data_IF_454683451969
#
_entry.id   IF_454683451969
#
_cell.length_a   1.000
_cell.length_b   1.000
_cell.length_c   1.000
_cell.angle_alpha   90.00
_cell.angle_beta   90.00
_cell.angle_gamma   90.00
#
_symmetry.space_group_name_H-M   'P 1'
#
loop_
_entity.id
_entity.type
_entity.pdbx_description
1 polymer ?
#
# COMPACT_ATOMS: atom_id res chain seq x y z
N UNK A 1 15.24 -32.15 6.24
CA UNK A 1 14.04 -32.64 6.91
C UNK A 1 12.78 -31.65 7.12
N UNK A 2 12.82 -31.14 7.31
CA UNK A 2 11.54 -30.10 7.11
C UNK A 2 11.00 -29.69 6.24
N UNK A 3 11.35 -29.40 4.95
CA UNK A 3 10.54 -29.43 3.66
C UNK A 3 9.96 -30.88 3.54
N UNK A 4 9.96 -32.02 4.12
CA UNK A 4 9.54 -32.96 4.14
C UNK A 4 8.44 -33.39 5.07
N UNK A 5 8.88 -32.93 6.18
CA UNK A 5 7.44 -32.65 7.22
C UNK A 5 6.56 -31.69 7.05
N UNK A 6 7.15 -30.13 6.44
CA UNK A 6 6.06 -29.59 5.74
C UNK A 6 4.63 -29.86 4.73
N UNK A 7 5.84 -30.89 3.83
CA UNK A 7 4.76 -31.15 2.77
C UNK A 7 4.02 -32.34 3.49
N UNK A 8 4.63 -33.34 4.46
CA UNK A 8 3.88 -34.74 4.69
C UNK A 8 2.67 -34.46 5.61
N UNK A 9 2.40 -32.94 6.28
CA UNK A 9 1.89 -32.38 7.00
C UNK A 9 0.85 -31.49 5.82
N UNK A 10 0.57 -31.22 4.94
CA UNK A 10 -0.47 -30.79 3.92
C UNK A 10 0.43 -29.73 3.33
N UNK A 11 1.40 -28.86 3.30
CA UNK A 11 2.25 -28.10 2.42
C UNK A 11 2.15 -28.39 1.05
N UNK A 12 2.44 -27.69 0.36
CA UNK A 12 2.82 -27.38 -0.85
C UNK A 12 4.05 -26.61 -1.32
N UNK A 13 5.12 -27.38 -2.11
CA UNK A 13 6.31 -27.05 -2.38
C UNK A 13 6.28 -27.09 -3.70
N UNK A 14 6.71 -26.14 -4.20
CA UNK A 14 7.27 -25.48 -5.75
C UNK A 14 8.49 -25.60 -5.92
N UNK A 15 9.04 -26.41 -7.50
CA UNK A 15 10.76 -26.28 -7.35
C UNK A 15 10.44 -25.66 -9.68
N UNK A 16 11.39 -24.91 -9.82
CA UNK A 16 11.60 -24.67 -11.27
C UNK A 16 12.12 -25.92 -11.57
N UNK A 17 13.32 -26.15 -11.28
CA UNK A 17 14.26 -27.35 -11.20
C UNK A 17 14.55 -28.08 -10.29
N UNK A 18 15.37 -28.93 -10.15
CA UNK A 18 15.97 -29.75 -9.52
C UNK A 18 16.57 -29.31 -8.12
N UNK A 19 15.85 -29.48 -7.13
CA UNK A 19 16.42 -28.78 -5.75
C UNK A 19 16.87 -29.73 -5.22
N UNK A 20 18.18 -29.19 -4.21
CA UNK A 20 19.26 -30.16 -3.81
C UNK A 20 20.03 -30.82 -4.12
N UNK A 21 20.66 -30.07 -5.47
CA UNK A 21 21.64 -31.01 -6.37
C UNK A 21 23.11 -30.79 -5.42
N UNK A 22 23.58 -29.45 -4.28
CA UNK A 22 24.65 -29.82 -4.31
C UNK A 22 24.05 -29.43 -2.57
N UNK A 23 25.37 -29.55 -2.09
CA UNK A 23 25.45 -29.59 -0.09
C UNK A 23 25.85 -27.98 0.13
N UNK A 24 26.10 -27.59 1.37
CA UNK A 24 26.38 -26.48 1.46
C UNK A 24 27.68 -25.69 1.29
N UNK A 25 28.43 -26.42 0.72
CA UNK A 25 30.00 -26.25 0.66
C UNK A 25 30.17 -26.30 -1.17
N UNK A 26 28.80 -26.34 -1.73
CA UNK A 26 29.19 -26.38 -2.98
C UNK A 26 29.26 -27.99 -3.64
N UNK A 27 29.58 -28.84 -2.68
CA UNK A 27 29.86 -30.25 -3.40
C UNK A 27 28.66 -30.64 -4.27
N UNK A 28 28.92 -31.62 -4.96
CA UNK A 28 27.69 -32.46 -5.88
C UNK A 28 27.21 -33.54 -5.55
N UNK A 29 26.03 -33.20 -4.85
CA UNK A 29 25.62 -34.75 -4.26
C UNK A 29 25.31 -35.85 -4.70
N UNK A 30 25.86 -37.10 -4.72
CA UNK A 30 25.48 -38.55 -5.84
C UNK A 30 23.84 -38.57 -5.61
N UNK A 31 22.97 -38.15 -5.32
CA UNK A 31 21.52 -38.03 -5.16
C UNK A 31 21.17 -37.24 -4.63
N UNK A 32 19.86 -35.69 -5.32
CA UNK A 32 19.62 -34.78 -4.84
C UNK A 32 18.81 -35.25 -3.56
N UNK A 33 19.02 -33.88 -2.68
CA UNK A 33 18.69 -34.39 -1.22
C UNK A 33 16.94 -34.08 -1.34
N UNK A 34 16.28 -33.81 -2.12
CA UNK A 34 14.56 -34.25 -2.08
C UNK A 34 14.30 -34.77 -3.39
N UNK A 35 14.66 -35.84 -4.19
CA UNK A 35 14.41 -36.66 -5.02
C UNK A 35 13.51 -37.45 -4.99
N UNK A 36 13.61 -37.89 -3.52
CA UNK A 36 11.70 -38.54 -2.84
C UNK A 36 10.52 -37.60 -2.89
N UNK A 37 10.88 -36.01 -2.63
CA UNK A 37 9.75 -35.54 -3.06
C UNK A 37 9.20 -35.35 -4.26
N UNK A 38 10.31 -34.70 -4.85
CA UNK A 38 10.37 -34.25 -6.37
C UNK A 38 11.16 -35.37 -6.82
N UNK A 39 11.34 -36.00 -7.54
CA UNK A 39 11.83 -37.13 -8.10
C UNK A 39 12.24 -36.19 -9.76
N UNK A 40 13.04 -36.58 -10.07
CA UNK A 40 14.09 -36.18 -11.69
C UNK A 40 13.03 -35.10 -12.37
N UNK A 41 13.53 -33.62 -12.89
CA UNK A 41 12.93 -33.21 -13.26
C UNK A 41 11.48 -33.36 -14.35
N UNK A 42 10.63 -33.30 -15.03
CA UNK A 42 10.32 -34.62 -16.47
C UNK A 42 10.33 -33.38 -17.77
N UNK A 43 10.34 -33.85 -18.78
CA UNK A 43 11.75 -33.37 -19.90
C UNK A 43 10.03 -32.11 -20.43
N UNK A 44 8.79 -32.49 -20.32
CA UNK A 44 7.74 -31.30 -20.77
C UNK A 44 6.82 -30.89 -18.95
N UNK A 45 6.65 -30.02 -19.49
CA UNK A 45 5.27 -29.16 -17.87
C UNK A 45 4.98 -29.53 -17.31
N UNK A 46 5.71 -29.06 -16.06
CA UNK A 46 5.05 -29.20 -14.51
C UNK A 46 4.22 -30.60 -14.29
N UNK A 47 5.18 -31.45 -13.39
CA UNK A 47 4.72 -32.43 -12.88
C UNK A 47 4.07 -32.37 -11.49
N UNK A 48 3.24 -32.60 -10.84
CA UNK A 48 3.19 -32.78 -9.46
C UNK A 48 3.06 -34.65 -8.76
N UNK A 49 3.78 -34.40 -7.92
CA UNK A 49 3.80 -35.20 -6.80
C UNK A 49 2.82 -35.63 -5.20
N UNK A 50 2.17 -36.84 -4.98
CA UNK A 50 1.49 -36.52 -3.90
C UNK A 50 2.84 -37.05 -2.36
N UNK A 51 3.00 -36.58 -1.21
CA UNK A 51 4.01 -36.95 -0.30
C UNK A 51 2.95 -36.36 0.65
N UNK A 52 2.96 -37.93 1.73
CA UNK A 52 1.83 -37.50 3.02
C UNK A 52 0.91 -36.85 2.57
N UNK A 53 0.21 -36.25 3.20
CA UNK A 53 -0.89 -35.44 3.06
C UNK A 53 -0.87 -33.62 1.85
N UNK A 54 0.26 -33.96 1.56
CA UNK A 54 1.10 -32.22 1.03
C UNK A 54 1.28 -33.09 -0.71
N UNK A 55 1.78 -32.06 -1.58
CA UNK A 55 2.52 -31.93 -2.76
C UNK A 55 3.47 -31.24 -2.91
N UNK A 56 4.24 -31.88 -3.72
CA UNK A 56 5.73 -31.36 -4.33
C UNK A 56 5.05 -31.16 -5.69
N UNK A 57 5.61 -29.86 -6.60
CA UNK A 57 4.81 -29.55 -8.21
C UNK A 57 6.40 -29.26 -8.42
N UNK A 58 6.35 -29.13 -9.67
CA UNK A 58 7.53 -28.80 -10.63
C UNK A 58 6.55 -27.92 -11.24
N UNK A 59 6.96 -26.35 -11.59
CA UNK A 59 6.59 -24.89 -12.30
C UNK A 59 7.90 -24.50 -13.26
N UNK A 60 8.53 -25.86 -14.57
CA UNK A 60 9.65 -25.12 -15.05
C UNK A 60 9.39 -23.91 -15.67
N UNK A 61 9.80 -22.64 -15.56
CA UNK A 61 10.08 -21.19 -16.06
C UNK A 61 10.77 -21.54 -16.96
N UNK A 62 10.30 -21.72 -18.30
CA UNK A 62 11.04 -21.39 -19.33
C UNK A 62 11.87 -20.00 -19.82
N UNK A 63 11.04 -19.06 -19.07
CA UNK A 63 11.20 -17.35 -19.49
C UNK A 63 10.46 -16.67 -18.42
N UNK A 64 10.69 -15.66 -17.38
CA UNK A 64 9.41 -15.63 -16.56
C UNK A 64 8.08 -14.88 -17.10
N UNK A 65 7.40 -14.44 -18.36
CA UNK A 65 6.72 -13.96 -18.82
C UNK A 65 5.84 -15.25 -19.49
N UNK A 66 5.99 -16.38 -19.24
CA UNK A 66 4.79 -17.12 -19.65
C UNK A 66 4.20 -17.34 -18.82
N UNK A 67 2.51 -17.04 -19.01
CA UNK A 67 1.11 -16.62 -19.30
C UNK A 67 0.19 -17.63 -18.48
N UNK A 68 0.91 -18.93 -19.72
CA UNK A 68 0.71 -20.62 -18.77
C UNK A 68 1.01 -20.84 -17.42
N UNK A 69 2.35 -20.56 -16.84
CA UNK A 69 2.82 -20.42 -15.78
C UNK A 69 2.57 -19.64 -14.77
N UNK A 70 1.91 -18.47 -15.14
CA UNK A 70 1.20 -17.64 -14.29
C UNK A 70 -0.61 -18.26 -13.71
N UNK A 71 -0.65 -18.67 -14.66
CA UNK A 71 -2.33 -19.26 -14.65
C UNK A 71 -1.88 -20.84 -14.09
N UNK A 72 -0.76 -21.45 -14.07
CA UNK A 72 -0.66 -22.57 -13.19
C UNK A 72 -0.07 -22.40 -12.12
N UNK A 73 0.70 -21.04 -12.05
CA UNK A 73 0.66 -20.82 -10.00
C UNK A 73 -0.55 -20.57 -9.53
N UNK A 74 -0.89 -19.77 -10.36
CA UNK A 74 -2.34 -19.02 -9.40
C UNK A 74 -3.33 -20.56 -9.07
N UNK A 75 -3.15 -21.63 -10.12
CA UNK A 75 -4.14 -22.64 -9.66
C UNK A 75 -3.47 -23.68 -8.59
N UNK A 76 -2.26 -23.39 -8.39
CA UNK A 76 -1.52 -24.10 -7.35
C UNK A 76 -1.66 -23.34 -5.90
N UNK A 77 -1.75 -22.20 -5.87
CA UNK A 77 -1.60 -21.29 -4.56
C UNK A 77 -3.73 -21.24 -4.32
N UNK A 78 -4.26 -21.16 -5.03
CA UNK A 78 -5.60 -21.09 -5.16
C UNK A 78 -5.84 -22.82 -4.14
N UNK A 79 -5.65 -23.84 -4.54
CA UNK A 79 -5.86 -25.59 -4.10
C UNK A 79 -5.21 -25.41 -2.96
N UNK A 80 -4.22 -24.46 -2.81
CA UNK A 80 -3.64 -24.61 -1.07
C UNK A 80 -4.35 -23.52 -0.62
N UNK A 81 -5.08 -22.73 -1.04
CA UNK A 81 -5.91 -22.21 0.03
C UNK A 81 -5.50 -20.50 -0.11
N UNK A 82 -4.29 -20.47 -0.80
CA UNK A 82 -3.77 -18.91 -0.73
C UNK A 82 -4.44 -17.97 -1.66
N UNK A 83 -5.02 -17.01 -0.90
CA UNK A 83 -5.20 -16.39 -2.09
C UNK A 83 -4.98 -14.77 -1.92
N UNK A 84 -5.01 -14.01 -2.56
CA UNK A 84 -4.78 -12.98 -2.82
C UNK A 84 -5.73 -11.69 -1.76
N UNK A 85 -5.13 -10.95 -0.31
CA UNK A 85 -5.95 -10.77 0.61
C UNK A 85 -6.73 -9.18 -0.43
N UNK A 86 -6.65 -8.81 -1.27
CA UNK A 86 -6.76 -7.90 -1.99
C UNK A 86 -6.83 -8.47 -3.56
N UNK A 87 -7.74 -9.04 -4.24
CA UNK A 87 -7.57 -9.14 -5.00
C UNK A 87 -8.29 -8.18 -6.67
N UNK A 88 -7.26 -8.39 -7.36
CA UNK A 88 -7.54 -7.07 -8.81
C UNK A 88 -8.36 -8.17 -10.27
N UNK A 89 -9.62 -7.36 -10.04
CA UNK A 89 -10.21 -8.24 -11.32
C UNK A 89 -10.17 -7.19 -12.57
N UNK A 90 -10.52 -7.96 -13.41
CA UNK A 90 -11.15 -7.25 -15.05
C UNK A 90 -12.41 -6.94 -14.81
N UNK A 91 -12.58 -6.20 -15.67
CA UNK A 91 -14.38 -5.89 -15.70
C UNK A 91 -15.55 -7.26 -15.71
N UNK A 92 -14.65 -8.36 -16.40
CA UNK A 92 -15.12 -9.80 -17.02
C UNK A 92 -15.02 -11.01 -15.75
N UNK A 93 -14.44 -10.38 -14.76
CA UNK A 93 -14.47 -11.05 -13.43
C UNK A 93 -13.11 -11.32 -12.90
N UNK A 94 -11.93 -11.92 -14.40
CA UNK A 94 -11.01 -12.35 -14.35
C UNK A 94 -9.53 -11.93 -13.63
N UNK A 95 -8.63 -12.42 -12.57
CA UNK A 95 -7.52 -11.31 -12.23
C UNK A 95 -7.01 -11.03 -13.04
N UNK A 96 -6.58 -9.87 -13.08
CA UNK A 96 -5.75 -9.04 -13.72
C UNK A 96 -4.10 -9.58 -13.47
N UNK A 97 -3.78 -9.53 -14.40
CA UNK A 97 -2.21 -10.69 -14.60
C UNK A 97 -1.49 -9.40 -14.70
N UNK A 98 -1.29 -7.84 -14.78
CA UNK A 98 -0.51 -6.82 -15.09
C UNK A 98 -0.63 -5.58 -14.36
N UNK A 99 -0.90 -6.24 -12.95
CA UNK A 99 -1.31 -5.13 -12.04
C UNK A 99 0.05 -5.92 -10.81
N UNK A 100 0.71 -5.06 -10.32
CA UNK A 100 1.46 -5.08 -9.63
C UNK A 100 0.84 -4.72 -7.77
N UNK A 101 0.23 -5.33 -6.85
CA UNK A 101 -0.12 -4.99 -5.80
C UNK A 101 1.03 -4.69 -5.00
N UNK A 102 1.13 -3.72 -4.08
CA UNK A 102 2.11 -3.83 -3.10
C UNK A 102 1.02 -3.58 -1.40
N UNK A 103 1.42 -3.73 -0.37
CA UNK A 103 0.55 -4.01 0.92
C UNK A 103 1.42 -3.37 2.07
N UNK A 104 1.41 -2.44 2.32
CA UNK A 104 2.07 -1.58 4.01
C UNK A 104 0.85 -1.14 4.66
N UNK A 105 1.19 -1.90 5.86
CA UNK A 105 0.83 -1.87 7.03
C UNK A 105 1.51 -1.04 7.74
N UNK A 106 0.53 0.11 8.36
CA UNK A 106 0.74 1.71 9.35
C UNK A 106 -0.48 1.40 10.39
N UNK A 107 -0.05 1.04 11.55
CA UNK A 107 -1.47 0.94 12.60
C UNK A 107 -2.05 -0.02 12.17
N UNK A 108 -3.00 0.57 12.44
CA UNK A 108 -4.42 -0.21 11.96
C UNK A 108 -4.94 0.03 10.43
N UNK A 109 -4.32 1.11 9.91
CA UNK A 109 -4.34 1.41 8.46
C UNK A 109 -3.07 0.37 7.45
N UNK A 110 -3.91 -0.09 6.42
CA UNK A 110 -3.48 -0.81 4.77
C UNK A 110 -3.00 0.28 3.88
N UNK A 111 -2.05 0.64 3.25
CA UNK A 111 -1.83 1.52 2.32
C UNK A 111 -1.76 0.55 1.40
N UNK A 112 -2.57 0.25 0.33
CA UNK A 112 -2.65 -0.19 -0.61
C UNK A 112 -1.86 0.18 -2.26
N UNK A 113 -0.87 0.15 -2.43
CA UNK A 113 -0.58 0.56 -3.98
C UNK A 113 -0.83 -0.71 -5.26
N UNK A 114 -1.46 0.10 -6.01
CA UNK A 114 -2.07 -0.64 -7.43
C UNK A 114 -1.00 -0.39 -8.82
N UNK A 115 -0.41 -0.68 -9.23
CA UNK A 115 0.58 -0.22 -10.29
C UNK A 115 0.71 -1.07 -11.63
N UNK A 116 0.30 -0.84 -13.00
CA UNK A 116 0.32 -1.50 -14.27
C UNK A 116 1.71 -1.82 -14.52
N UNK A 117 1.63 -3.15 -15.40
CA UNK A 117 2.80 -3.16 -15.70
C UNK A 117 3.41 -2.24 -16.55
N UNK A 118 4.63 -1.17 -16.99
CA UNK A 118 4.95 -0.58 -18.09
C UNK A 118 5.37 -1.17 -19.45
N UNK A 119 4.38 -0.90 -20.16
CA UNK A 119 4.45 -1.80 -21.89
C UNK A 119 4.54 -0.47 -22.76
N UNK A 120 5.53 -0.35 -23.74
CA UNK A 120 6.26 0.54 -24.37
C UNK A 120 4.65 0.45 -25.21
N UNK A 121 4.37 1.87 -25.53
CA UNK A 121 3.27 2.08 -26.42
C UNK A 121 3.12 1.69 -27.97
N UNK A 122 2.03 0.76 -27.79
CA UNK A 122 1.89 1.05 -29.91
C UNK A 122 1.14 1.57 -30.22
N UNK A 123 0.10 1.97 -29.57
CA UNK A 123 -0.56 3.38 -29.79
C UNK A 123 -1.78 3.36 -28.49
N UNK A 124 -2.66 4.99 -28.20
CA UNK A 124 -3.67 4.39 -27.54
C UNK A 124 -3.46 3.98 -26.45
N UNK A 125 -4.13 5.42 -25.36
CA UNK A 125 -4.31 5.21 -24.20
C UNK A 125 -4.39 3.58 -23.66
N UNK A 126 -3.52 3.20 -22.48
CA UNK A 126 -2.97 2.33 -22.01
C UNK A 126 -3.75 1.94 -20.48
N UNK A 127 -4.78 3.19 -20.19
CA UNK A 127 -5.85 2.90 -19.22
C UNK A 127 -7.00 1.58 -19.31
N UNK A 128 -7.00 1.24 -18.31
CA UNK A 128 -7.81 -0.24 -17.69
C UNK A 128 -8.11 0.18 -16.26
N UNK A 129 -9.93 -0.46 -16.83
CA UNK A 129 -10.91 -0.23 -15.51
C UNK A 129 -10.56 -1.56 -15.32
N UNK A 130 -10.28 -1.73 -13.71
CA UNK A 130 -10.44 -2.49 -13.02
C UNK A 130 -11.25 -2.65 -11.52
N UNK A 131 -11.30 -4.11 -10.73
CA UNK A 131 -12.20 -3.75 -9.88
C UNK A 131 -11.11 -4.79 -8.33
N UNK A 132 -10.88 -3.94 -7.53
CA UNK A 132 -10.34 -3.85 -6.21
C UNK A 132 -11.38 -4.53 -5.53
N UNK A 133 -10.98 -5.95 -5.25
CA UNK A 133 -12.08 -6.88 -4.27
C UNK A 133 -11.59 -7.04 -3.06
N UNK A 134 -12.17 -5.99 -1.75
CA UNK A 134 -11.63 -6.50 -0.69
C UNK A 134 -12.42 -7.48 0.23
N UNK A 135 -11.77 -8.12 0.95
CA UNK A 135 -12.85 -9.53 2.14
C UNK A 135 -13.57 -8.88 3.10
N UNK A 136 -13.46 -7.74 3.45
CA UNK A 136 -15.15 -7.08 4.29
C UNK A 136 -14.61 -5.58 3.14
N UNK A 137 -15.40 -4.62 4.00
CA UNK A 137 -15.96 -3.28 3.87
C UNK A 137 -14.94 -2.80 4.40
N UNK A 138 -14.23 -1.91 3.90
CA UNK A 138 -13.23 -0.79 4.36
C UNK A 138 -13.77 1.31 4.34
N UNK A 139 -13.32 1.51 5.25
CA UNK A 139 -13.33 2.96 4.05
C UNK A 139 -12.13 3.63 3.51
N UNK A 140 -12.15 3.96 2.20
CA UNK A 140 -10.98 3.97 1.22
C UNK A 140 -10.95 5.76 1.05
N UNK A 141 -9.80 5.69 1.17
CA UNK A 141 -9.27 6.81 0.61
C UNK A 141 -8.05 7.19 -0.50
N UNK A 142 -8.13 7.96 -1.26
CA UNK A 142 -7.10 8.19 -2.47
C UNK A 142 -6.22 9.15 -1.80
N UNK A 143 -5.12 8.82 -1.53
CA UNK A 143 -3.35 8.96 -0.76
C UNK A 143 -3.27 9.99 -1.53
N UNK A 144 -3.15 9.70 -3.27
CA UNK A 144 -2.74 10.90 -4.15
C UNK A 144 -3.75 11.91 -4.19
N UNK A 145 -4.82 11.80 -4.41
CA UNK A 145 -5.87 12.90 -4.73
C UNK A 145 -6.96 13.54 -3.36
N UNK A 146 -6.35 12.62 -2.39
CA UNK A 146 -6.24 13.36 -0.49
C UNK A 146 -8.27 12.96 -1.19
N UNK A 147 -8.72 12.26 -1.18
CA UNK A 147 -10.34 12.15 -1.75
C UNK A 147 -10.71 10.96 -0.69
N UNK A 148 -11.87 11.23 -0.01
CA UNK A 148 -12.62 10.31 0.50
C UNK A 148 -13.54 9.22 -0.85
N UNK A 149 -13.25 8.09 -1.06
CA UNK A 149 -13.99 6.60 -1.99
C UNK A 149 -15.25 6.31 -1.07
N UNK A 150 -15.24 6.28 0.12
CA UNK A 150 -15.93 6.06 1.06
C UNK A 150 -15.89 4.62 1.91
N UNK A 151 -17.13 3.95 2.33
CA UNK A 151 -17.08 2.51 3.11
C UNK A 151 -17.71 1.52 1.67
N UNK A 152 -16.49 0.91 1.80
CA UNK A 152 -16.84 -0.18 0.12
C UNK A 152 -15.99 -1.59 0.18
N UNK A 153 -16.58 -2.90 -0.08
CA UNK A 153 -15.91 -3.72 -0.49
C UNK A 153 -15.04 -3.82 -1.50
N UNK A 154 -15.95 -3.22 -2.69
CA UNK A 154 -15.58 -3.10 -4.20
C UNK A 154 -15.20 -1.85 -4.77
N UNK A 155 -14.17 -1.58 -5.00
CA UNK A 155 -14.16 -0.54 -5.98
C UNK A 155 -13.40 -0.35 -7.19
N UNK A 156 -14.43 0.17 -7.92
CA UNK A 156 -13.94 0.50 -9.50
C UNK A 156 -13.10 1.52 -9.51
N UNK A 157 -12.00 1.37 -10.35
CA UNK A 157 -11.08 2.13 -10.90
C UNK A 157 -10.20 2.19 -12.17
N UNK A 158 -9.59 3.12 -12.88
CA UNK A 158 -8.79 3.29 -13.99
C UNK A 158 -7.49 2.77 -13.40
N UNK A 159 -6.33 2.10 -14.56
CA UNK A 159 -5.37 2.41 -14.12
C UNK A 159 -4.44 2.66 -15.10
N UNK A 160 -3.04 3.38 -15.08
CA UNK A 160 -2.46 3.55 -16.29
C UNK A 160 -1.40 3.15 -16.13
N UNK A 161 -0.04 2.83 -16.98
CA UNK A 161 0.77 2.20 -16.52
C UNK A 161 1.89 3.20 -16.27
N UNK A 162 1.76 4.15 -15.90
CA UNK A 162 2.67 5.44 -15.56
C UNK A 162 2.47 5.76 -14.01
N UNK A 163 1.17 5.61 -13.74
CA UNK A 163 1.01 6.77 -12.09
C UNK A 163 -0.13 5.92 -11.51
N UNK A 164 0.76 5.48 -10.44
CA UNK A 164 -0.18 4.53 -9.52
C UNK A 164 -1.00 4.72 -8.48
N UNK A 165 -2.15 4.09 -8.37
CA UNK A 165 -3.08 3.96 -7.68
C UNK A 165 -2.54 4.49 -5.95
N UNK A 166 -2.47 5.15 -5.40
CA UNK A 166 -2.27 4.63 -3.79
C UNK A 166 -3.50 4.92 -3.14
N UNK A 167 -3.75 3.98 -1.89
CA UNK A 167 -5.01 3.68 -1.34
C UNK A 167 -4.53 3.43 0.04
N UNK A 168 -5.38 4.54 0.69
CA UNK A 168 -5.40 3.99 2.52
C UNK A 168 -6.94 3.23 2.41
N UNK A 169 -6.81 2.13 3.29
CA UNK A 169 -7.86 1.27 4.18
C UNK A 169 -7.85 1.44 5.59
N UNK A 170 -9.00 1.76 6.11
CA UNK A 170 -9.35 1.90 7.50
C UNK A 170 -10.80 1.10 7.36
N UNK A 171 -10.53 0.52 8.94
CA UNK A 171 -11.56 -0.35 9.26
C UNK A 171 -12.80 0.13 9.85
N UNK A 172 -12.55 1.95 10.10
CA UNK A 172 -13.55 3.16 10.88
C UNK A 172 -13.40 4.18 10.40
N UNK A 173 -13.99 5.10 9.85
CA UNK A 173 -14.13 6.04 9.54
C UNK A 173 -12.72 7.28 9.99
N UNK A 174 -12.14 7.27 9.43
CA UNK A 174 -11.07 8.90 10.13
C UNK A 174 -11.69 9.80 10.15
N UNK A 175 -11.63 10.87 11.20
CA UNK A 175 -12.09 11.79 11.88
C UNK A 175 -11.34 12.49 11.44
N UNK A 176 -11.84 13.96 10.96
CA UNK A 176 -11.22 14.83 10.80
C UNK A 176 -9.89 15.53 11.89
N UNK A 177 -8.37 16.28 11.42
CA UNK A 177 -7.72 16.60 12.40
C UNK A 177 -8.36 17.98 13.40
N UNK A 178 -7.99 18.29 14.32
CA UNK A 178 -7.67 19.04 15.01
C UNK A 178 -7.22 20.60 15.04
N UNK A 179 -7.61 21.93 15.45
CA UNK A 179 -6.71 22.83 15.42
C UNK A 179 -7.05 23.70 16.79
N UNK A 180 -6.35 23.90 17.81
CA UNK A 180 -7.04 24.59 18.86
C UNK A 180 -5.51 25.26 19.27
N UNK A 181 -5.77 26.98 19.51
CA UNK A 181 -4.97 27.82 20.18
C UNK A 181 -5.54 29.31 20.17
N UNK A 182 -4.19 30.14 19.97
CA UNK A 182 -5.16 31.21 20.36
C UNK A 182 -5.33 32.34 19.32
N UNK A 183 -6.72 32.64 19.12
CA UNK A 183 -7.24 32.97 17.83
C UNK A 183 -7.27 34.83 17.54
N UNK A 184 -5.83 35.56 18.50
CA UNK A 184 -5.77 36.71 18.04
C UNK A 184 -4.14 36.74 18.43
N UNK A 185 -3.78 37.63 17.85
CA UNK A 185 -1.62 37.83 18.23
C UNK A 185 -1.32 39.49 17.32
N UNK A 186 -0.20 39.86 17.87
CA UNK A 186 0.63 40.36 17.21
C UNK A 186 1.48 40.39 17.00
N UNK A 187 2.33 40.98 15.31
CA UNK A 187 3.69 40.88 14.70
C UNK A 187 4.89 40.91 15.89
N UNK A 188 5.26 40.01 16.07
CA UNK A 188 6.18 39.77 16.77
C UNK A 188 6.36 38.52 18.05
N UNK A 189 5.13 38.33 18.48
CA UNK A 189 4.53 37.25 19.37
C UNK A 189 5.17 35.86 18.53
N UNK A 190 5.18 34.84 19.36
CA UNK A 190 5.22 33.62 19.41
C UNK A 190 3.75 32.81 19.69
N UNK A 191 2.79 32.48 18.69
CA UNK A 191 1.60 32.01 18.67
C UNK A 191 1.71 30.28 19.11
N UNK A 192 1.25 29.52 20.17
CA UNK A 192 1.25 28.30 19.99
C UNK A 192 0.06 27.33 19.66
N UNK A 193 -0.41 26.63 18.99
CA UNK A 193 -1.33 25.63 18.48
C UNK A 193 -1.34 24.58 18.82
N UNK A 194 -1.94 23.89 18.92
CA UNK A 194 -2.47 21.88 19.28
C UNK A 194 -2.96 21.49 17.90
N UNK A 195 -2.40 20.91 17.59
CA UNK A 195 -2.83 20.01 16.68
C UNK A 195 -3.44 18.41 16.83
N UNK A 196 -4.35 17.93 16.36
CA UNK A 196 -4.65 17.08 17.10
C UNK A 196 -4.52 15.84 15.93
N UNK A 197 -4.79 14.69 16.09
CA UNK A 197 -4.78 14.09 14.86
C UNK A 197 -5.66 12.26 15.32
N UNK A 198 -6.69 12.41 14.98
CA UNK A 198 -7.91 11.52 14.98
C UNK A 198 -7.47 9.92 14.15
N UNK A 199 -6.05 10.10 13.32
CA UNK A 199 -5.74 8.94 12.54
C UNK A 199 -5.26 7.46 13.64
N UNK A 200 -5.88 6.31 13.33
CA UNK A 200 -4.88 5.25 13.83
C UNK A 200 -3.33 4.44 13.24
N UNK A 201 -3.21 5.38 12.45
CA UNK A 201 -1.47 5.21 12.07
C UNK A 201 -0.76 5.00 13.34
N UNK A 202 -0.30 4.26 13.11
CA UNK A 202 1.53 3.73 13.59
C UNK A 202 2.34 5.25 13.31
N UNK A 203 2.25 5.67 12.63
CA UNK A 203 2.89 7.02 12.00
C UNK A 203 2.01 7.99 11.56
N UNK A 204 1.55 8.82 11.97
CA UNK A 204 1.13 9.46 11.21
C UNK A 204 1.44 11.04 10.53
N UNK A 205 0.27 11.60 9.72
CA UNK A 205 1.58 13.00 9.01
C UNK A 205 0.01 13.59 8.91
N UNK A 206 0.50 14.86 9.50
CA UNK A 206 -0.86 16.19 9.35
C UNK A 206 0.19 17.20 8.36
N UNK A 207 -0.20 17.77 7.22
CA UNK A 207 0.52 18.78 6.22
C UNK A 207 -0.25 19.99 7.12
N UNK A 208 0.43 20.79 7.54
CA UNK A 208 0.38 22.25 8.06
C UNK A 208 0.56 23.44 6.80
N UNK A 209 -0.76 23.81 6.54
CA UNK A 209 -0.41 25.04 5.58
C UNK A 209 -0.79 26.21 6.40
N UNK A 210 0.01 27.10 6.30
CA UNK A 210 -0.29 28.58 6.90
C UNK A 210 -0.33 29.62 5.88
N UNK A 211 -1.67 30.31 5.85
CA UNK A 211 -1.87 30.83 4.66
C UNK A 211 -1.81 32.37 5.20
N UNK A 212 -1.51 33.34 4.33
CA UNK A 212 -1.30 34.61 4.58
C UNK A 212 -2.57 35.22 4.61
N UNK A 213 -3.15 36.89 4.73
CA UNK A 213 -4.12 37.55 5.14
C UNK A 213 -4.14 37.58 2.82
N UNK A 214 -3.23 37.57 2.25
CA UNK A 214 -3.35 37.93 1.36
C UNK A 214 -3.94 36.42 0.30
N UNK A 215 -4.09 35.32 0.82
CA UNK A 215 -4.25 34.06 0.48
C UNK A 215 -3.48 33.37 0.22
N UNK A 216 -1.43 34.15 0.19
CA UNK A 216 -0.62 33.55 -0.04
C UNK A 216 0.12 32.33 0.92
N UNK A 217 -0.10 31.03 0.43
CA UNK A 217 0.61 29.47 0.98
C UNK A 217 2.22 30.46 1.91
N UNK A 218 2.26 30.53 2.94
CA UNK A 218 3.57 31.08 3.76
C UNK A 218 4.50 29.55 3.63
N UNK A 219 5.46 29.50 2.88
CA UNK A 219 5.93 27.50 3.24
C UNK A 219 7.41 27.65 4.07
N UNK A 220 7.87 29.04 4.48
CA UNK A 220 8.62 28.73 5.79
C UNK A 220 7.68 28.19 7.21
N UNK A 221 6.66 28.83 6.89
CA UNK A 221 5.32 28.22 8.02
C UNK A 221 4.87 27.17 8.46
N UNK A 222 4.41 26.77 6.88
CA UNK A 222 3.98 25.45 6.67
C UNK A 222 4.64 24.40 6.67
N UNK A 223 4.21 23.07 6.94
CA UNK A 223 5.30 22.38 7.13
C UNK A 223 4.26 20.80 7.46
N UNK A 224 5.12 19.85 7.21
CA UNK A 224 4.64 18.46 7.48
C UNK A 224 5.01 18.15 9.19
N UNK A 225 4.03 17.45 9.92
CA UNK A 225 3.96 17.29 11.56
C UNK A 225 3.74 16.24 11.57
N UNK A 226 4.79 15.45 12.08
CA UNK A 226 5.00 14.12 12.28
C UNK A 226 3.64 13.50 13.71
N UNK A 227 3.18 12.63 13.56
CA UNK A 227 2.17 12.65 14.63
C UNK A 227 2.28 11.31 15.04
N UNK A 228 2.85 11.17 16.58
CA UNK A 228 3.51 9.89 17.06
C UNK A 228 2.50 9.30 18.42
N UNK A 229 1.70 10.59 18.42
CA UNK A 229 -0.07 10.34 18.97
C UNK A 229 -1.06 11.04 18.91
N UNK A 230 -2.40 11.40 19.68
CA UNK A 230 -2.61 12.09 19.42
C UNK A 230 -3.03 13.63 19.21
N UNK A 231 -2.09 14.03 20.00
CA UNK A 231 -1.94 15.96 19.92
C UNK A 231 -0.27 16.23 19.87
N UNK A 232 0.07 16.75 18.83
CA UNK A 232 1.30 17.87 18.68
C UNK A 232 1.30 19.21 18.59
N UNK A 233 2.13 19.62 19.21
CA UNK A 233 2.26 21.37 19.27
C UNK A 233 3.01 22.10 17.74
N UNK A 234 2.33 22.98 17.45
CA UNK A 234 2.42 24.09 16.56
C UNK A 234 3.41 25.06 16.79
N UNK A 235 4.42 25.81 16.93
CA UNK A 235 4.63 26.82 16.85
C UNK A 235 4.73 28.04 15.94
N UNK A 236 4.11 29.11 15.72
CA UNK A 236 4.20 29.90 14.64
C UNK A 236 4.64 31.31 15.22
N UNK A 237 5.95 31.87 14.93
CA UNK A 237 6.78 32.79 15.38
C UNK A 237 6.90 33.68 14.38
N UNK A 238 5.41 34.50 14.93
CA UNK A 238 5.29 35.83 13.62
C UNK A 238 5.97 36.67 14.24
N UNK A 239 6.92 37.14 12.85
CA UNK A 239 7.48 38.17 12.41
C UNK A 239 7.31 39.77 12.97
N UNK A 240 7.88 40.89 12.81
CA UNK A 240 7.26 42.35 13.11
C UNK A 240 7.02 43.11 11.73
N UNK A 241 7.33 42.25 10.48
CA UNK A 241 7.37 42.35 9.40
C UNK A 241 5.77 41.66 9.08
N UNK A 242 5.59 40.87 9.37
CA UNK A 242 4.44 39.89 8.76
C UNK A 242 3.05 40.87 8.85
N UNK A 243 2.14 40.77 7.83
CA UNK A 243 1.42 41.18 7.47
C UNK A 243 -0.02 40.96 8.77
N UNK A 244 -0.47 42.25 9.04
CA UNK A 244 -1.68 42.30 9.59
C UNK A 244 -3.01 41.90 9.22
N UNK A 245 -3.73 41.38 9.46
CA UNK A 245 -4.87 40.36 8.98
C UNK A 245 -5.35 38.79 9.38
N UNK A 246 -6.31 38.40 8.70
CA UNK A 246 -7.03 37.13 8.67
C UNK A 246 -6.23 36.41 8.40
N UNK A 247 -4.74 35.27 9.03
CA UNK A 247 -4.04 34.79 8.97
C UNK A 247 -4.92 33.04 8.68
N UNK A 248 -4.58 31.91 8.15
CA UNK A 248 -5.31 30.57 7.86
C UNK A 248 -4.75 29.81 8.40
N UNK A 249 -4.67 28.91 9.40
CA UNK A 249 -3.64 27.71 9.52
C UNK A 249 -4.83 26.42 8.19
N UNK A 250 -4.27 25.85 7.93
CA UNK A 250 -5.31 24.70 7.78
C UNK A 250 -4.12 23.19 7.81
N UNK A 251 -4.89 22.28 8.33
CA UNK A 251 -4.17 20.92 8.81
C UNK A 251 -5.10 20.04 7.70
N UNK A 252 -4.16 18.87 7.09
CA UNK A 252 -5.02 17.90 6.14
C UNK A 252 -4.34 16.91 6.67
N UNK A 253 -5.32 15.48 7.37
CA UNK A 253 -4.59 14.53 8.12
C UNK A 253 -4.32 13.91 6.51
N UNK A 254 -2.76 13.19 6.36
CA UNK A 254 -2.43 12.76 4.74
C UNK A 254 -3.20 11.46 4.28
N UNK A 255 -3.06 10.39 5.35
CA UNK A 255 -3.86 9.04 4.96
C UNK A 255 -5.30 9.14 4.47
N UNK A 256 -6.06 10.33 4.97
CA UNK A 256 -7.37 10.23 4.88
C UNK A 256 -7.84 11.67 3.59
N UNK A 257 -7.13 12.49 3.58
CA UNK A 257 -7.16 13.49 3.14
C UNK A 257 -8.20 14.62 4.13
N UNK A 258 -8.64 14.28 4.97
CA UNK A 258 -9.52 15.20 5.71
C UNK A 258 -8.58 16.21 6.78
N UNK A 259 -9.26 17.61 5.97
CA UNK A 259 -9.20 18.41 5.99
C UNK A 259 -9.94 19.75 7.15
N UNK A 260 -8.81 20.47 8.18
CA UNK A 260 -9.47 21.33 8.96
C UNK A 260 -9.17 22.83 8.90
N UNK A 261 -9.73 24.02 9.44
CA UNK A 261 -9.19 24.72 8.77
C UNK A 261 -9.30 26.19 10.23
N UNK A 262 -8.55 26.78 10.76
CA UNK A 262 -8.83 27.67 11.42
C UNK A 262 -8.12 28.99 10.98
N UNK A 263 -8.48 29.58 12.17
CA UNK A 263 -8.41 31.40 11.40
C UNK A 263 -7.74 31.77 12.70
N UNK A 264 -6.56 32.61 12.80
CA UNK A 264 -5.51 33.81 13.72
C UNK A 264 -5.45 35.49 13.01
N UNK A 265 -6.48 36.11 13.97
CA UNK A 265 -6.28 37.49 13.62
C UNK A 265 -4.78 37.86 13.96
N UNK A 266 -4.40 38.53 13.58
CA UNK A 266 -2.77 39.43 13.66
C UNK A 266 -3.18 41.03 13.54
N UNK A 267 -3.53 41.56 14.77
CA UNK A 267 -3.99 43.01 14.97
C UNK A 267 -2.66 43.59 15.19
N UNK A 268 -2.61 44.99 14.67
CA UNK A 268 -1.50 46.15 14.84
C UNK A 268 -1.15 46.22 15.76
#
# INVERSE_FOLDING_TARGET
AEVREFVARGGVVIADSEPGVFDEHGRRLAKPALSDLLPAAPSRSGASFTFGQGKAVYLTSANGYDRQNIRRLSRILDRAGVKPPFAVLRTDGQPASDVETRIFNNGELTILSLQRDYRPPSNSDDRETVVLAMPRMFNVYDLREQRVLGSIDRLELELDAIDPVLLTLSERPIAPPSIDGTRRAHPGEVVEFHIGSNSPAAHGVIHLDVIDPDGSTTDYYSRNLLTSGSLTTYTLPLAFSDKIGTWKLRATDLPSGQTVTAELQVDP
#
